data_IF_239098879058
#
_entry.id   IF_239098879058
#
_cell.length_a   1.000
_cell.length_b   1.000
_cell.length_c   1.000
_cell.angle_alpha   90.00
_cell.angle_beta   90.00
_cell.angle_gamma   90.00
#
_symmetry.space_group_name_H-M   'P 1'
#
loop_
_entity.id
_entity.type
_entity.pdbx_description
1 polymer ?
#
# COMPACT_ATOMS: atom_id res chain seq x y z
N UNK A 1 -10.66 13.42 22.82
CA UNK A 1 -9.53 13.48 22.39
C UNK A 1 -8.19 14.38 23.79
N UNK A 2 -7.56 14.06 23.58
CA UNK A 2 -5.94 14.61 24.31
C UNK A 2 -5.09 14.97 23.03
N UNK A 3 -4.79 16.38 23.37
CA UNK A 3 -3.38 16.65 22.68
C UNK A 3 -2.32 17.55 23.98
N UNK A 4 -0.70 16.96 24.09
CA UNK A 4 -0.21 17.25 25.02
C UNK A 4 1.02 17.87 23.85
N UNK A 5 1.64 18.91 24.28
CA UNK A 5 2.98 19.90 24.01
C UNK A 5 3.63 20.23 25.20
N UNK A 6 4.66 19.98 24.65
CA UNK A 6 6.08 20.71 25.47
C UNK A 6 6.04 21.92 25.62
N UNK A 7 5.42 22.25 24.04
CA UNK A 7 6.83 23.48 23.61
C UNK A 7 5.09 24.60 22.73
N UNK A 8 5.92 25.63 22.66
CA UNK A 8 4.49 26.73 21.78
C UNK A 8 3.93 25.87 21.15
N UNK A 9 2.21 26.40 21.60
CA UNK A 9 1.64 25.74 20.42
C UNK A 9 0.50 27.17 20.01
N UNK A 10 -0.06 26.39 19.28
CA UNK A 10 -0.82 27.71 18.25
C UNK A 10 -1.94 26.88 17.79
N UNK A 11 -3.18 27.02 18.04
CA UNK A 11 -4.72 26.70 16.96
C UNK A 11 -4.87 27.71 16.02
N UNK A 12 -5.08 27.06 14.69
CA UNK A 12 -5.84 28.16 13.88
C UNK A 12 -7.16 27.79 13.26
N UNK A 13 -8.14 28.47 13.51
CA UNK A 13 -9.67 27.74 12.53
C UNK A 13 -10.41 29.14 12.35
N UNK A 14 -10.42 29.24 11.16
CA UNK A 14 -11.21 30.27 10.32
C UNK A 14 -11.08 31.43 10.72
N UNK A 15 -9.43 31.04 10.48
CA UNK A 15 -8.89 32.70 10.39
C UNK A 15 -8.17 32.93 11.75
N UNK A 16 -8.46 32.96 13.03
CA UNK A 16 -8.42 32.76 13.96
C UNK A 16 -7.38 32.03 14.51
N UNK A 17 -6.21 32.53 15.29
CA UNK A 17 -5.53 31.86 16.22
C UNK A 17 -5.50 32.09 17.37
N UNK A 18 -5.16 31.16 17.89
CA UNK A 18 -5.34 30.79 19.42
C UNK A 18 -3.88 30.13 20.10
N UNK A 19 -3.17 31.36 20.58
CA UNK A 19 -1.91 30.60 21.41
C UNK A 19 -2.30 29.60 22.37
N UNK A 20 -1.29 28.30 22.75
CA UNK A 20 -1.99 27.95 23.86
C UNK A 20 -0.91 28.00 24.87
N UNK A 21 -0.24 27.87 26.31
CA UNK A 21 0.26 27.82 26.75
C UNK A 21 0.64 25.65 27.16
N UNK A 22 2.31 25.59 26.94
CA UNK A 22 2.50 24.23 27.54
C UNK A 22 1.58 23.36 28.03
N UNK A 23 1.17 22.25 27.99
CA UNK A 23 0.17 21.13 28.69
C UNK A 23 -0.48 20.25 27.65
N UNK A 24 -1.32 19.88 29.08
CA UNK A 24 -2.47 18.88 27.82
C UNK A 24 -3.66 19.31 28.17
N UNK A 25 -4.31 19.11 26.50
CA UNK A 25 -5.67 19.71 26.23
C UNK A 25 -6.60 18.73 25.75
N UNK A 26 -7.89 18.88 26.67
CA UNK A 26 -8.84 18.14 25.84
C UNK A 26 -9.83 18.18 24.84
N UNK A 27 -10.07 18.01 23.73
CA UNK A 27 -10.65 18.63 22.56
C UNK A 27 -12.26 16.83 23.28
N UNK A 28 -13.21 17.83 23.02
CA UNK A 28 -14.26 17.25 23.54
C UNK A 28 -15.22 17.74 22.45
N UNK A 29 -16.04 16.96 21.68
CA UNK A 29 -16.68 16.94 20.47
C UNK A 29 -18.02 17.74 20.78
N UNK A 30 -18.21 18.85 20.16
CA UNK A 30 -19.64 19.82 20.34
C UNK A 30 -20.46 19.21 19.17
N UNK A 31 -21.47 20.76 19.04
CA UNK A 31 -21.85 19.68 17.80
C UNK A 31 -21.48 20.10 16.55
N UNK A 32 -21.87 19.50 15.74
CA UNK A 32 -21.11 18.54 14.28
C UNK A 32 -21.55 18.36 13.23
N UNK A 33 -21.58 18.53 11.86
CA UNK A 33 -22.61 18.56 10.69
C UNK A 33 -21.38 18.26 9.80
N UNK A 34 -21.47 15.93 9.93
CA UNK A 34 -20.57 15.30 8.67
C UNK A 34 -19.87 16.43 7.45
N UNK A 35 -19.26 16.15 6.70
CA UNK A 35 -18.70 16.64 5.39
C UNK A 35 -20.14 16.39 4.46
N UNK A 36 -19.98 17.34 3.34
CA UNK A 36 -20.75 16.79 2.43
C UNK A 36 -20.09 16.28 1.44
N UNK A 37 -20.39 15.17 1.14
CA UNK A 37 -19.69 14.39 -0.05
C UNK A 37 -21.08 14.07 -1.64
N UNK A 38 -19.48 13.38 -2.48
CA UNK A 38 -20.15 13.07 -3.65
C UNK A 38 -19.31 11.77 -4.12
N UNK A 39 -19.77 11.23 -4.82
CA UNK A 39 -19.45 9.80 -5.52
C UNK A 39 -19.28 10.18 -6.97
N UNK A 40 -17.78 9.68 -7.29
CA UNK A 40 -17.28 9.27 -8.74
C UNK A 40 -17.69 7.97 -9.22
N UNK A 41 -17.72 7.62 -9.95
CA UNK A 41 -17.99 5.97 -10.74
C UNK A 41 -16.95 6.32 -11.77
N UNK A 42 -15.86 5.63 -11.55
CA UNK A 42 -14.76 5.66 -12.35
C UNK A 42 -14.59 4.37 -13.33
N UNK A 43 -14.31 4.52 -14.02
CA UNK A 43 -14.08 3.10 -15.60
C UNK A 43 -12.83 2.74 -16.08
N UNK A 44 -11.93 4.01 -16.31
CA UNK A 44 -10.93 3.76 -16.86
C UNK A 44 -10.02 4.88 -16.92
N UNK A 45 -8.33 4.47 -16.96
CA UNK A 45 -7.44 5.90 -17.13
C UNK A 45 -6.73 5.88 -17.76
N UNK A 46 -6.21 7.08 -18.59
CA UNK A 46 -5.54 7.29 -19.76
C UNK A 46 -4.02 8.50 -19.20
N UNK A 47 -3.24 8.31 -19.55
CA UNK A 47 -2.27 8.67 -19.53
C UNK A 47 -2.26 10.13 -20.43
N UNK A 48 -1.67 11.35 -19.91
CA UNK A 48 -1.16 12.27 -20.94
C UNK A 48 -0.62 11.75 -21.71
N UNK A 49 -0.47 12.19 -23.37
CA UNK A 49 -0.37 11.79 -24.52
C UNK A 49 -0.93 10.85 -25.00
N UNK A 50 -2.76 10.08 -24.55
CA UNK A 50 -3.59 9.19 -24.81
C UNK A 50 -4.46 9.87 -25.09
N UNK A 51 -4.56 11.24 -25.46
CA UNK A 51 -5.89 11.49 -25.31
C UNK A 51 -6.80 11.93 -26.48
N UNK A 52 -6.77 11.22 -27.72
CA UNK A 52 -7.34 11.06 -28.70
C UNK A 52 -8.31 9.36 -28.04
N UNK A 53 -7.49 8.75 -27.68
CA UNK A 53 -8.23 7.43 -27.74
C UNK A 53 -9.50 7.51 -26.14
N UNK A 54 -8.85 8.21 -25.08
CA UNK A 54 -9.83 9.18 -23.90
C UNK A 54 -10.89 9.61 -24.64
N UNK A 55 -10.95 10.77 -25.35
CA UNK A 55 -12.07 11.26 -26.36
C UNK A 55 -12.80 10.26 -26.93
N UNK A 56 -12.39 9.38 -27.37
CA UNK A 56 -13.10 8.59 -28.45
C UNK A 56 -14.10 7.38 -27.28
N UNK A 57 -12.93 7.06 -25.87
CA UNK A 57 -13.78 6.42 -24.96
C UNK A 57 -15.24 7.36 -23.98
N UNK A 58 -14.84 8.74 -23.98
CA UNK A 58 -15.50 9.99 -23.46
C UNK A 58 -16.79 9.40 -24.14
N UNK A 59 -16.56 10.48 -25.31
CA UNK A 59 -17.64 10.24 -26.91
C UNK A 59 -18.89 9.04 -26.74
N UNK A 60 -17.80 7.71 -26.37
CA UNK A 60 -18.98 6.56 -26.39
C UNK A 60 -19.46 6.48 -25.62
N UNK A 61 -19.35 6.96 -24.02
CA UNK A 61 -19.75 6.90 -22.64
C UNK A 61 -21.15 7.67 -22.48
N UNK A 62 -20.91 9.08 -23.57
CA UNK A 62 -21.87 10.12 -23.65
C UNK A 62 -22.94 9.98 -24.77
N UNK A 63 -22.82 9.12 -25.43
CA UNK A 63 -23.75 8.21 -26.76
C UNK A 63 -24.62 7.32 -25.99
N UNK A 64 -24.44 6.76 -25.02
CA UNK A 64 -25.05 5.64 -23.88
C UNK A 64 -25.50 6.78 -22.99
N UNK A 65 -25.99 7.78 -22.95
CA UNK A 65 -26.26 8.62 -21.48
C UNK A 65 -25.84 8.60 -20.38
N UNK A 66 -23.99 8.62 -20.42
CA UNK A 66 -23.30 9.08 -19.10
C UNK A 66 -22.79 10.28 -18.73
N UNK A 67 -22.16 10.83 -18.45
CA UNK A 67 -22.03 11.93 -17.41
C UNK A 67 -20.01 11.83 -17.65
N UNK A 68 -20.08 11.76 -19.02
CA UNK A 68 -18.42 11.02 -19.19
C UNK A 68 -17.55 12.22 -18.70
N UNK A 69 -16.78 12.12 -18.13
CA UNK A 69 -15.67 13.52 -17.86
C UNK A 69 -14.07 12.87 -17.03
N UNK A 70 -13.63 13.63 -18.17
CA UNK A 70 -12.09 13.05 -17.46
C UNK A 70 -11.33 13.95 -16.52
N UNK A 71 -11.18 13.57 -15.17
CA UNK A 71 -10.57 13.90 -13.74
C UNK A 71 -9.22 13.70 -14.24
N UNK A 72 -8.15 14.60 -13.95
CA UNK A 72 -6.63 14.78 -14.19
C UNK A 72 -6.56 14.52 -12.13
N UNK A 73 -5.59 13.48 -11.97
CA UNK A 73 -4.92 12.80 -10.54
C UNK A 73 -3.85 13.12 -10.90
N UNK A 74 -3.20 12.44 -9.85
CA UNK A 74 -1.60 12.21 -9.35
C UNK A 74 -1.38 13.64 -9.84
N UNK A 75 0.59 13.93 -9.61
CA UNK A 75 1.38 14.91 -9.52
C UNK A 75 2.40 15.06 -10.90
N UNK A 76 3.37 16.29 -10.88
CA UNK A 76 4.34 15.87 -11.30
C UNK A 76 5.67 16.80 -10.90
N UNK A 77 6.80 16.19 -10.89
CA UNK A 77 7.91 15.89 -10.32
C UNK A 77 9.44 16.89 -11.24
N UNK A 78 9.64 18.03 -10.62
CA UNK A 78 10.88 18.21 -11.38
C UNK A 78 12.04 17.94 -10.93
N UNK A 79 12.57 17.12 -11.42
CA UNK A 79 14.75 16.86 -11.27
C UNK A 79 15.17 18.09 -11.22
N UNK A 80 16.32 17.42 -10.66
CA UNK A 80 17.56 19.02 -10.26
C UNK A 80 18.22 19.00 -11.71
N UNK A 81 18.25 18.12 -12.84
CA UNK A 81 18.58 18.26 -14.45
C UNK A 81 17.50 18.89 -14.88
N UNK A 82 16.54 19.70 -14.41
CA UNK A 82 15.19 20.17 -15.06
C UNK A 82 14.47 19.26 -15.61
N UNK A 83 14.11 17.87 -15.78
CA UNK A 83 13.51 16.98 -16.52
C UNK A 83 12.10 17.14 -15.36
N UNK A 84 10.75 16.73 -16.50
CA UNK A 84 9.86 16.43 -15.57
C UNK A 84 9.03 15.00 -15.59
N UNK A 85 8.82 14.47 -14.77
CA UNK A 85 8.49 13.46 -14.16
C UNK A 85 7.02 13.19 -13.93
N UNK A 86 6.10 13.03 -14.93
CA UNK A 86 4.60 13.66 -15.36
C UNK A 86 4.68 11.81 -15.06
N UNK A 87 3.20 11.86 -13.29
CA UNK A 87 3.13 11.09 -13.10
C UNK A 87 1.69 11.33 -13.19
N UNK A 88 0.97 12.22 -13.67
CA UNK A 88 -0.47 12.35 -13.87
C UNK A 88 -1.26 11.32 -14.59
N UNK A 89 -2.47 11.12 -14.71
CA UNK A 89 -3.27 10.26 -14.95
C UNK A 89 -4.89 10.82 -15.33
N UNK A 90 -5.58 10.80 -16.51
CA UNK A 90 -6.71 11.17 -16.51
C UNK A 90 -7.97 9.86 -16.01
N UNK A 91 -8.34 9.80 -15.08
CA UNK A 91 -9.22 9.07 -14.44
C UNK A 91 -10.78 9.38 -15.39
N UNK A 92 -11.29 8.57 -16.25
CA UNK A 92 -12.60 8.89 -16.56
C UNK A 92 -13.77 8.40 -15.51
N UNK A 93 -14.08 9.45 -15.37
CA UNK A 93 -15.73 9.62 -14.48
C UNK A 93 -16.59 9.59 -15.22
N UNK A 94 -17.80 7.94 -15.27
CA UNK A 94 -18.74 7.81 -15.71
C UNK A 94 -20.03 8.36 -15.29
N UNK A 95 -20.16 8.78 -14.32
CA UNK A 95 -20.99 9.31 -13.18
C UNK A 95 -20.91 10.12 -12.29
N UNK A 96 -21.50 10.62 -10.90
CA UNK A 96 -21.43 11.14 -9.76
C UNK A 96 -22.83 10.79 -9.51
N UNK A 97 -22.78 10.67 -8.08
CA UNK A 97 -23.92 10.28 -7.36
C UNK A 97 -23.83 11.10 -5.99
N UNK A 98 -24.95 10.83 -5.28
CA UNK A 98 -24.99 11.86 -3.84
C UNK A 98 -24.95 10.95 -2.80
N UNK A 99 -24.84 9.69 -3.25
CA UNK A 99 -25.06 8.41 -1.96
C UNK A 99 -23.92 7.36 -2.61
N UNK A 100 -22.90 6.82 -1.57
CA UNK A 100 -22.64 5.43 -1.69
C UNK A 100 -23.22 4.24 -2.57
N UNK A 101 -24.43 4.10 -2.07
CA UNK A 101 -25.52 3.29 -2.53
C UNK A 101 -25.50 3.49 -4.31
N UNK A 102 -26.39 4.98 -4.73
CA UNK A 102 -26.65 4.43 -5.71
C UNK A 102 -25.11 4.98 -6.95
N UNK A 103 -24.34 5.12 -6.16
CA UNK A 103 -23.02 5.45 -6.73
C UNK A 103 -22.55 3.19 -7.14
N UNK A 104 -22.79 2.59 -6.69
CA UNK A 104 -22.39 1.06 -6.43
C UNK A 104 -23.61 0.75 -7.17
N UNK A 105 -25.08 1.15 -7.34
CA UNK A 105 -25.58 0.53 -8.16
C UNK A 105 -25.72 0.82 -9.63
N UNK A 106 -25.17 2.02 -9.98
CA UNK A 106 -24.45 2.56 -10.90
C UNK A 106 -23.23 1.41 -11.29
N UNK A 107 -22.14 1.20 -10.58
CA UNK A 107 -21.08 0.46 -11.23
C UNK A 107 -22.08 -1.59 -11.54
N UNK A 108 -22.82 -1.94 -10.55
CA UNK A 108 -23.39 -2.99 -10.86
C UNK A 108 -23.94 -3.06 -12.46
N UNK A 109 -24.83 -1.87 -13.15
CA UNK A 109 -25.20 -1.05 -14.28
C UNK A 109 -23.95 -1.15 -15.30
N UNK A 110 -22.81 -0.87 -14.66
CA UNK A 110 -21.93 -0.70 -15.90
C UNK A 110 -21.40 -1.88 -16.01
N UNK A 111 -21.31 -3.11 -15.13
CA UNK A 111 -20.74 -4.19 -15.20
C UNK A 111 -21.58 -5.33 -16.17
N UNK A 112 -23.02 -5.07 -16.33
CA UNK A 112 -23.92 -5.62 -16.87
C UNK A 112 -23.71 -4.98 -18.44
N UNK A 113 -22.88 -4.03 -18.88
CA UNK A 113 -22.72 -3.40 -20.14
C UNK A 113 -21.01 -4.23 -20.21
N UNK A 114 -20.35 -4.82 -19.52
CA UNK A 114 -19.27 -5.65 -19.85
C UNK A 114 -18.36 -4.30 -19.24
N UNK A 115 -18.34 -3.50 -18.18
CA UNK A 115 -17.38 -2.19 -17.45
C UNK A 115 -17.22 -2.55 -16.79
N UNK A 116 -15.90 -3.13 -16.24
CA UNK A 116 -15.16 -2.54 -14.88
C UNK A 116 -15.40 -1.25 -14.77
N UNK A 117 -15.84 -1.06 -13.14
CA UNK A 117 -16.12 0.29 -12.37
C UNK A 117 -15.40 0.18 -10.89
N UNK A 118 -15.13 1.66 -10.42
CA UNK A 118 -14.87 1.74 -9.09
C UNK A 118 -15.36 3.24 -8.73
N UNK A 119 -15.96 2.93 -7.12
CA UNK A 119 -16.17 4.06 -6.48
C UNK A 119 -14.77 5.10 -5.92
N UNK A 120 -15.24 6.39 -5.79
CA UNK A 120 -14.31 7.13 -4.98
C UNK A 120 -15.10 8.10 -4.44
N UNK A 121 -15.18 8.62 -3.24
CA UNK A 121 -15.33 9.51 -2.32
C UNK A 121 -14.82 10.42 -2.57
N UNK A 122 -15.62 12.32 -2.94
CA UNK A 122 -14.92 13.48 -3.23
C UNK A 122 -15.61 14.02 -1.66
N UNK A 123 -14.93 15.03 -1.02
CA UNK A 123 -15.68 15.63 -0.29
C UNK A 123 -15.62 17.26 -0.68
N UNK A 124 -16.86 17.54 -1.27
CA UNK A 124 -17.30 18.83 -1.78
C UNK A 124 -16.85 19.54 -0.56
N UNK A 125 -17.28 19.70 0.79
CA UNK A 125 -17.55 20.52 1.65
C UNK A 125 -16.95 19.78 3.11
N UNK A 126 -16.01 19.86 3.77
CA UNK A 126 -15.24 19.66 5.52
C UNK A 126 -16.66 19.97 6.20
N UNK A 127 -16.72 18.74 7.29
CA UNK A 127 -17.90 18.69 8.23
C UNK A 127 -17.20 20.06 8.95
N UNK A 128 -18.23 20.31 9.54
CA UNK A 128 -18.21 21.56 10.43
C UNK A 128 -18.83 21.62 11.37
N UNK A 129 -18.87 22.55 12.90
CA UNK A 129 -18.87 21.96 14.05
C UNK A 129 -18.29 22.95 14.75
N UNK A 130 -18.43 22.63 16.23
CA UNK A 130 -17.34 22.99 17.36
C UNK A 130 -16.51 22.00 18.07
N UNK A 131 -15.54 22.10 18.60
CA UNK A 131 -14.81 21.30 20.11
C UNK A 131 -14.54 22.44 20.90
N UNK A 132 -15.17 21.38 22.50
CA UNK A 132 -14.92 22.36 23.67
C UNK A 132 -13.39 22.47 23.90
N UNK A 133 -12.35 23.14 23.85
CA UNK A 133 -11.04 22.40 24.07
C UNK A 133 -10.88 23.30 25.95
N UNK A 134 -10.57 21.63 27.10
CA UNK A 134 -10.54 21.98 28.33
C UNK A 134 -8.65 21.88 28.68
N UNK A 135 -8.47 22.55 29.59
CA UNK A 135 -7.39 22.33 30.49
C UNK A 135 -7.57 22.06 31.81
N UNK A 136 -7.22 21.46 32.62
CA UNK A 136 -7.69 21.05 33.99
C UNK A 136 -8.74 20.88 34.64
N UNK A 137 -9.33 20.23 33.04
CA UNK A 137 -10.93 20.05 33.56
C UNK A 137 -12.07 20.99 33.07
N UNK A 138 -11.37 22.38 33.10
CA UNK A 138 -11.84 23.86 32.84
C UNK A 138 -11.90 23.85 31.20
N UNK A 139 -13.37 24.72 31.06
CA UNK A 139 -13.34 25.08 29.21
C UNK A 139 -12.24 26.11 29.33
N UNK A 140 -11.36 26.13 28.46
CA UNK A 140 -10.67 27.53 27.99
C UNK A 140 -10.78 27.77 26.64
N UNK A 141 -11.55 27.12 25.57
CA UNK A 141 -11.79 27.74 24.74
C UNK A 141 -13.04 26.82 23.81
N UNK A 142 -14.06 27.72 22.75
CA UNK A 142 -14.80 26.36 22.17
C UNK A 142 -14.08 27.02 20.63
N UNK A 143 -13.78 26.23 19.42
CA UNK A 143 -13.03 26.19 18.80
C UNK A 143 -13.79 25.52 17.69
N UNK A 144 -13.68 26.72 15.92
CA UNK A 144 -14.75 25.81 14.97
C UNK A 144 -13.62 24.87 14.69
N UNK A 145 -14.64 23.71 13.42
CA UNK A 145 -13.92 23.18 12.79
C UNK A 145 -13.94 23.34 11.19
N UNK A 146 -13.26 22.80 10.46
CA UNK A 146 -12.18 22.22 10.69
C UNK A 146 -10.82 22.92 11.44
N UNK A 147 -9.98 22.26 12.34
CA UNK A 147 -8.99 23.30 12.81
C UNK A 147 -7.20 22.64 12.39
N UNK A 148 -6.47 23.58 12.83
CA UNK A 148 -5.20 23.26 12.40
C UNK A 148 -4.67 23.35 14.02
N UNK A 149 -3.78 22.62 14.51
CA UNK A 149 -2.69 22.84 15.94
C UNK A 149 -1.10 22.72 15.19
N UNK A 150 -0.02 23.40 15.58
CA UNK A 150 0.81 23.71 15.15
C UNK A 150 1.45 23.72 16.40
N UNK A 151 3.01 22.94 16.64
CA UNK A 151 3.28 23.25 18.26
C UNK A 151 5.14 23.30 17.80
N UNK A 152 6.16 24.36 18.23
CA UNK A 152 7.32 24.07 18.63
C UNK A 152 8.07 22.41 18.56
N UNK A 153 7.39 21.76 19.37
CA UNK A 153 7.99 20.66 19.99
C UNK A 153 6.72 19.49 19.48
N UNK A 154 7.17 18.25 18.71
CA UNK A 154 6.17 17.02 18.92
C UNK A 154 4.76 17.52 20.06
N UNK A 155 4.33 16.74 19.49
CA UNK A 155 3.13 16.54 20.38
C UNK A 155 2.39 14.82 20.79
N UNK A 156 2.10 14.47 22.02
CA UNK A 156 1.48 13.40 21.93
C UNK A 156 -0.20 14.01 21.94
N UNK A 157 -0.44 13.08 21.34
CA UNK A 157 -2.23 12.70 20.52
C UNK A 157 -2.69 11.43 20.82
N UNK A 158 -3.32 11.69 21.74
CA UNK A 158 -4.51 10.58 21.98
C UNK A 158 -6.26 10.48 21.82
N UNK A 159 -6.14 9.35 20.78
CA UNK A 159 -7.51 8.62 20.55
C UNK A 159 -8.37 7.57 20.93
N UNK A 160 -8.97 7.73 21.87
CA UNK A 160 -9.76 6.71 22.59
C UNK A 160 -8.11 6.14 22.97
N UNK A 161 -8.13 4.73 22.56
CA UNK A 161 -7.21 3.13 23.00
C UNK A 161 -5.86 3.99 21.96
N UNK A 162 -5.60 4.62 20.87
CA UNK A 162 -4.55 5.00 20.14
C UNK A 162 -4.08 6.26 20.69
N UNK A 163 -2.47 6.33 20.53
CA UNK A 163 -1.72 7.33 21.25
C UNK A 163 -0.74 7.15 20.08
N UNK A 164 0.28 8.12 19.85
CA UNK A 164 1.18 8.34 19.21
C UNK A 164 2.03 10.11 19.14
N UNK A 165 2.80 10.18 18.81
CA UNK A 165 3.84 11.36 19.09
C UNK A 165 4.18 12.05 17.58
N UNK A 166 3.83 12.97 16.97
CA UNK A 166 3.97 13.61 15.70
C UNK A 166 4.30 14.88 16.00
N UNK A 167 5.08 15.01 14.81
CA UNK A 167 5.61 16.75 14.38
C UNK A 167 5.20 17.43 13.71
N UNK A 168 4.02 17.05 12.68
CA UNK A 168 4.00 18.08 11.49
C UNK A 168 1.88 18.46 12.34
N UNK A 169 1.74 19.47 11.64
CA UNK A 169 0.61 20.09 11.98
C UNK A 169 -0.28 18.62 12.44
N UNK A 170 -0.95 19.05 13.05
CA UNK A 170 -2.29 18.43 13.88
C UNK A 170 -3.20 19.04 13.07
N UNK A 171 -4.13 18.48 12.26
CA UNK A 171 -5.88 18.92 12.27
C UNK A 171 -7.15 18.13 12.76
N UNK A 172 -7.37 18.46 12.75
CA UNK A 172 -8.95 18.12 13.40
C UNK A 172 -10.22 18.26 12.23
N UNK A 173 -10.89 17.31 11.61
CA UNK A 173 -11.46 17.37 11.16
C UNK A 173 -12.94 16.71 11.49
N UNK A 174 -14.22 16.57 10.80
CA UNK A 174 -15.48 15.95 11.28
C UNK A 174 -15.34 15.04 10.19
N UNK A 175 -15.81 13.58 10.47
CA UNK A 175 -15.84 12.44 9.76
C UNK A 175 -17.28 12.21 9.29
N UNK A 176 -17.61 11.41 8.39
CA UNK A 176 -18.89 11.04 7.87
C UNK A 176 -19.77 10.43 9.24
N UNK A 177 -18.93 9.55 9.81
CA UNK A 177 -19.78 9.19 10.98
C UNK A 177 -20.16 10.40 12.20
N UNK A 178 -19.82 11.54 12.15
CA UNK A 178 -19.49 12.42 12.94
C UNK A 178 -18.75 12.13 14.14
N UNK A 179 -17.96 11.82 13.80
CA UNK A 179 -16.47 11.44 14.82
C UNK A 179 -15.51 12.76 14.73
N UNK A 180 -14.95 12.84 14.94
CA UNK A 180 -13.39 13.68 15.02
C UNK A 180 -12.22 12.90 14.03
N UNK A 181 -12.08 13.08 13.32
CA UNK A 181 -10.52 12.51 12.43
C UNK A 181 -9.35 13.33 13.01
N UNK A 182 -8.35 12.66 12.97
CA UNK A 182 -6.90 13.46 13.14
C UNK A 182 -6.29 13.33 12.08
N UNK A 183 -6.01 14.09 11.63
CA UNK A 183 -4.95 14.35 10.66
C UNK A 183 -3.33 14.79 10.60
N UNK A 184 -2.40 14.02 10.36
CA UNK A 184 -0.92 15.38 10.30
C UNK A 184 -0.44 15.57 9.16
N UNK A 185 -0.14 16.78 9.00
CA UNK A 185 0.30 17.50 7.55
C UNK A 185 1.76 17.89 7.61
N UNK A 186 2.84 16.99 7.00
CA UNK A 186 4.03 17.30 7.49
C UNK A 186 4.83 16.74 5.77
N UNK A 187 6.25 17.53 5.96
CA UNK A 187 7.15 17.03 4.85
C UNK A 187 7.31 15.83 4.12
N UNK A 188 7.36 15.49 3.19
CA UNK A 188 7.56 14.15 2.74
C UNK A 188 8.98 13.68 3.34
N UNK A 189 9.60 13.91 3.38
CA UNK A 189 10.85 13.29 4.14
C UNK A 189 10.94 12.99 5.62
N UNK A 190 9.70 13.77 6.55
CA UNK A 190 9.46 13.41 7.82
C UNK A 190 8.71 12.62 8.25
N UNK A 191 7.73 12.22 6.90
CA UNK A 191 6.79 11.33 6.58
C UNK A 191 7.76 10.15 6.39
N UNK A 192 8.34 9.78 5.73
CA UNK A 192 9.41 9.17 5.39
C UNK A 192 10.08 8.30 6.33
N UNK A 193 10.64 9.43 7.20
CA UNK A 193 11.40 9.39 8.25
C UNK A 193 10.14 8.18 9.75
N UNK A 194 9.20 8.76 9.85
CA UNK A 194 8.13 7.76 9.92
C UNK A 194 7.81 6.15 9.77
N UNK A 195 7.82 6.03 8.46
CA UNK A 195 7.93 4.70 7.73
C UNK A 195 8.60 3.59 7.61
N UNK A 196 10.04 4.53 7.30
CA UNK A 196 10.92 3.87 7.34
C UNK A 196 11.13 2.70 8.29
N UNK A 197 11.41 3.19 9.80
CA UNK A 197 11.32 2.22 10.90
C UNK A 197 10.07 1.09 11.16
N UNK A 198 9.27 1.48 10.42
CA UNK A 198 7.87 0.31 10.91
C UNK A 198 7.90 -0.71 9.90
N UNK A 199 9.09 -0.36 8.24
CA UNK A 199 8.78 -1.15 6.99
C UNK A 199 10.60 -2.04 7.33
N UNK A 200 11.38 -1.80 7.92
CA UNK A 200 12.77 -2.54 7.63
C UNK A 200 13.27 -1.96 9.24
N UNK A 201 14.22 -3.02 9.65
CA UNK A 201 14.55 -3.20 10.78
C UNK A 201 16.16 -2.46 10.77
N UNK A 202 15.94 -0.93 11.84
CA UNK A 202 17.01 -0.02 11.67
C UNK A 202 18.50 -0.46 12.38
N UNK A 203 19.02 -1.66 12.28
CA UNK A 203 19.90 -2.42 12.56
C UNK A 203 20.28 -3.13 11.25
N UNK A 204 19.92 -2.60 10.26
CA UNK A 204 20.46 -3.39 8.94
C UNK A 204 21.33 -2.52 8.43
N UNK A 205 22.30 -2.68 7.26
CA UNK A 205 23.04 -2.25 7.12
C UNK A 205 22.42 -0.90 6.34
N UNK A 206 23.08 0.18 6.42
CA UNK A 206 23.13 1.87 5.73
C UNK A 206 22.29 1.68 4.50
N UNK A 207 23.30 0.64 3.39
CA UNK A 207 22.34 1.00 1.92
C UNK A 207 21.70 0.01 1.65
N UNK A 208 21.18 -0.54 3.02
CA UNK A 208 19.85 -1.69 2.75
C UNK A 208 18.77 -0.43 3.16
N UNK A 209 19.25 0.33 3.81
CA UNK A 209 18.43 1.26 4.60
C UNK A 209 18.43 2.33 3.80
N UNK A 210 19.01 2.64 2.75
CA UNK A 210 18.94 3.75 1.85
C UNK A 210 18.13 3.19 0.35
N UNK A 211 18.54 1.82 0.24
CA UNK A 211 17.73 1.50 -1.00
C UNK A 211 16.05 1.48 -0.76
N UNK A 212 15.62 0.98 0.35
CA UNK A 212 14.55 1.18 0.92
C UNK A 212 13.81 2.57 0.80
N UNK A 213 14.44 3.78 1.49
CA UNK A 213 14.13 5.06 1.61
C UNK A 213 13.88 5.84 -0.11
N UNK A 214 14.51 5.32 -0.58
CA UNK A 214 14.73 5.46 -2.47
C UNK A 214 13.21 4.73 -3.08
N UNK A 215 13.50 3.66 -2.32
CA UNK A 215 12.11 2.32 -2.63
C UNK A 215 10.68 2.84 -2.38
N UNK A 216 10.28 3.29 -0.57
CA UNK A 216 9.41 4.19 -0.41
C UNK A 216 9.23 5.37 -0.71
N UNK A 217 10.10 6.30 -1.32
CA UNK A 217 9.92 7.64 -1.84
C UNK A 217 9.43 7.24 -2.90
N UNK A 218 9.31 6.90 -3.82
CA UNK A 218 9.22 6.29 -5.53
C UNK A 218 7.98 5.52 -5.27
N UNK A 219 7.34 4.78 -4.35
CA UNK A 219 6.35 4.72 -4.13
C UNK A 219 5.18 5.37 -3.52
N UNK A 220 5.20 6.54 -2.73
CA UNK A 220 4.57 7.50 -2.18
C UNK A 220 4.34 8.46 -3.14
N UNK A 221 5.18 8.99 -3.80
CA UNK A 221 5.35 10.08 -5.19
C UNK A 221 4.54 9.90 -6.07
N UNK A 222 4.45 8.40 -6.06
CA UNK A 222 3.45 7.77 -7.22
C UNK A 222 2.15 7.47 -6.72
N UNK A 223 2.33 7.38 -5.46
CA UNK A 223 0.66 7.20 -4.99
C UNK A 223 0.07 8.58 -4.72
N UNK A 224 0.79 9.65 -4.60
CA UNK A 224 0.31 10.80 -4.47
C UNK A 224 -0.60 11.60 -4.85
N UNK A 225 -1.47 12.37 -4.69
CA UNK A 225 -2.41 12.65 -5.29
C UNK A 225 -3.93 11.63 -6.19
N UNK A 226 -3.81 10.36 -5.36
CA UNK A 226 -4.31 9.60 -6.36
C UNK A 226 -5.30 9.11 -5.24
N UNK A 227 -5.35 7.29 -4.22
CA UNK A 227 -6.11 7.44 -3.58
C UNK A 227 -7.55 7.58 -2.75
N UNK A 228 -6.97 8.85 -2.12
CA UNK A 228 -7.63 9.73 -1.31
C UNK A 228 -7.50 10.65 -1.41
N UNK A 229 -6.94 11.70 -2.02
CA UNK A 229 -6.61 13.01 -2.30
C UNK A 229 -8.26 13.76 -2.75
N UNK A 230 -9.00 12.87 -3.12
CA UNK A 230 -10.19 13.39 -3.01
C UNK A 230 -11.15 13.42 -1.89
N UNK A 231 -10.59 12.59 -1.10
CA UNK A 231 -11.39 12.98 0.54
C UNK A 231 -10.82 13.78 1.42
N UNK A 232 -9.69 14.40 0.54
CA UNK A 232 -8.87 15.58 0.90
C UNK A 232 -7.61 15.29 2.04
N UNK A 233 -7.29 13.82 1.89
CA UNK A 233 -6.23 13.31 2.50
C UNK A 233 -5.13 12.59 1.90
N UNK A 234 -3.77 12.07 2.06
CA UNK A 234 -3.03 11.34 1.32
C UNK A 234 -3.40 10.20 1.98
N UNK A 235 -2.93 9.79 2.72
CA UNK A 235 -2.32 8.01 2.87
C UNK A 235 -3.22 7.81 4.89
N UNK A 236 -3.85 7.04 4.89
CA UNK A 236 -3.90 6.35 6.08
C UNK A 236 -2.57 5.99 7.18
N UNK A 237 -2.44 5.75 7.89
CA UNK A 237 -1.71 4.84 8.81
C UNK A 237 -1.59 3.38 9.11
N UNK A 238 -2.52 2.68 8.22
CA UNK A 238 -3.03 1.36 8.15
C UNK A 238 -2.20 0.40 7.35
N UNK A 239 -1.97 -0.43 7.62
CA UNK A 239 -1.78 -1.66 6.45
C UNK A 239 -2.52 -1.42 4.76
N UNK A 240 -3.48 -0.78 5.01
CA UNK A 240 -4.45 -0.30 3.64
C UNK A 240 -3.48 0.51 2.74
N UNK A 241 -2.36 1.48 3.70
CA UNK A 241 -1.61 2.22 2.76
C UNK A 241 -0.22 2.02 2.76
N UNK A 242 0.27 2.18 4.04
CA UNK A 242 1.43 1.77 4.91
C UNK A 242 1.33 2.19 6.50
N UNK A 243 2.03 1.07 7.09
CA UNK A 243 2.48 1.35 8.09
C UNK A 243 3.35 3.05 8.97
N UNK A 244 2.88 3.81 9.26
CA UNK A 244 3.14 5.21 9.51
C UNK A 244 3.52 4.68 11.26
N UNK A 245 4.75 5.34 11.79
CA UNK A 245 4.84 5.15 13.43
C UNK A 245 4.39 6.33 14.23
N UNK A 246 4.38 7.99 13.35
CA UNK A 246 4.95 8.90 13.85
C UNK A 246 6.04 9.11 14.27
N UNK A 247 6.34 10.57 14.75
CA UNK A 247 7.33 11.11 14.92
C UNK A 247 8.18 10.25 16.29
N UNK A 248 7.62 9.55 17.39
CA UNK A 248 7.77 8.50 17.91
C UNK A 248 8.40 7.26 17.57
N UNK A 249 8.26 6.86 16.21
CA UNK A 249 8.68 5.86 15.89
C UNK A 249 10.25 6.04 15.45
N UNK A 250 10.26 7.29 15.48
CA UNK A 250 11.83 7.50 14.14
C UNK A 250 13.05 7.29 15.11
N UNK A 251 14.03 7.07 14.55
CA UNK A 251 15.36 6.23 14.77
C UNK A 251 16.47 6.75 14.07
N UNK A 252 17.08 6.55 14.91
CA UNK A 252 18.59 8.10 13.80
C UNK A 252 19.04 7.48 12.64
N UNK A 253 19.47 6.14 12.74
CA UNK A 253 19.61 5.07 11.61
C UNK A 253 18.63 5.24 10.10
N UNK A 254 17.71 5.02 10.66
CA UNK A 254 16.66 5.20 9.59
C UNK A 254 16.21 6.63 9.26
N UNK A 255 16.69 8.01 9.74
CA UNK A 255 16.59 9.40 9.79
C UNK A 255 17.48 9.75 8.94
N UNK A 256 19.22 9.23 8.93
CA UNK A 256 19.73 9.14 8.19
C UNK A 256 20.16 8.56 6.97
N UNK A 257 19.20 7.51 6.63
CA UNK A 257 19.03 6.80 5.41
C UNK A 257 18.57 7.66 4.90
N UNK A 258 17.00 8.35 5.35
CA UNK A 258 16.18 9.17 4.26
C UNK A 258 16.97 10.42 4.41
N UNK A 259 17.74 10.49 4.86
CA UNK A 259 18.50 12.36 4.55
C UNK A 259 19.31 12.23 3.21
N UNK A 260 20.28 11.14 3.76
CA UNK A 260 21.33 10.72 2.70
C UNK A 260 20.88 10.44 1.17
N UNK A 261 19.59 10.19 0.97
CA UNK A 261 18.50 9.61 -0.33
C UNK A 261 17.65 10.46 -0.87
N UNK A 262 18.08 11.99 0.22
CA UNK A 262 16.43 13.22 0.00
C UNK A 262 16.37 13.38 -1.24
N UNK A 263 15.31 13.26 -1.62
CA UNK A 263 14.75 13.72 -3.16
C UNK A 263 14.77 12.48 -4.17
N UNK A 264 15.76 11.63 -3.64
CA UNK A 264 16.20 10.45 -4.82
C UNK A 264 14.96 9.51 -4.81
N UNK A 265 14.45 9.19 -6.15
CA UNK A 265 13.38 8.34 -6.64
C UNK A 265 13.91 7.53 -7.71
N UNK A 266 13.13 6.16 -8.24
CA UNK A 266 13.19 5.30 -9.26
C UNK A 266 12.94 5.76 -10.05
N UNK A 267 13.25 5.95 -11.72
CA UNK A 267 12.92 6.56 -12.72
C UNK A 267 12.69 5.63 -13.69
N UNK A 268 12.14 4.90 -14.59
CA UNK A 268 11.76 4.47 -15.93
C UNK A 268 10.83 5.07 -16.97
N UNK A 269 11.86 5.28 -18.46
CA UNK A 269 10.82 5.48 -19.10
C UNK A 269 9.80 6.99 -18.94
N UNK A 270 10.77 7.51 -18.46
CA UNK A 270 10.20 9.41 -18.05
C UNK A 270 9.47 9.23 -16.72
N UNK A 271 9.30 8.55 -15.87
CA UNK A 271 7.99 8.63 -14.74
C UNK A 271 8.75 8.14 -13.70
N UNK A 272 8.71 8.17 -12.45
CA UNK A 272 8.55 7.91 -11.15
C UNK A 272 8.30 6.63 -10.97
N UNK A 273 8.88 4.93 -11.02
CA UNK A 273 8.52 3.90 -10.80
C UNK A 273 7.45 3.23 -9.77
N UNK A 274 6.62 3.23 -9.59
CA UNK A 274 5.50 2.45 -8.64
C UNK A 274 6.68 1.53 -7.73
N UNK A 275 7.35 1.73 -7.00
CA UNK A 275 8.16 0.95 -6.45
C UNK A 275 8.09 0.05 -5.00
N UNK A 276 6.96 -1.07 -5.06
CA UNK A 276 7.14 -1.78 -4.31
C UNK A 276 7.70 -3.17 -3.94
N UNK A 277 7.50 -3.02 -2.83
CA UNK A 277 8.43 -3.97 -2.02
C UNK A 277 8.03 -5.00 -1.08
N UNK A 278 8.51 -6.20 -0.59
CA UNK A 278 8.11 -7.39 0.19
C UNK A 278 9.65 -7.83 0.89
N UNK A 279 9.24 -8.44 2.04
CA UNK A 279 10.20 -8.74 3.10
C UNK A 279 11.35 -10.11 2.25
N UNK A 280 10.85 -10.77 1.88
CA UNK A 280 11.46 -11.79 1.48
C UNK A 280 11.36 -12.73 -0.07
N UNK A 281 12.15 -12.19 -1.04
CA UNK A 281 11.33 -12.86 -2.08
C UNK A 281 11.35 -14.48 -2.72
N UNK A 282 11.78 -15.06 -2.03
CA UNK A 282 12.38 -16.50 -2.28
C UNK A 282 13.26 -17.39 -2.71
N UNK A 283 14.38 -16.10 -3.56
CA UNK A 283 15.31 -16.10 -4.26
C UNK A 283 14.97 -16.16 -5.42
N UNK A 284 13.81 -15.66 -5.72
CA UNK A 284 13.44 -14.75 -7.75
C UNK A 284 12.39 -13.97 -7.28
N UNK A 285 12.51 -12.31 -7.63
CA UNK A 285 11.34 -11.58 -7.89
C UNK A 285 10.23 -11.88 -8.75
N UNK A 286 8.84 -11.28 -8.69
CA UNK A 286 8.08 -11.67 -9.62
C UNK A 286 7.54 -10.47 -10.31
N UNK A 287 6.71 -10.90 -11.64
CA UNK A 287 6.06 -9.93 -12.34
C UNK A 287 5.06 -9.59 -11.77
N UNK A 288 5.03 -7.59 -12.22
CA UNK A 288 3.93 -6.85 -11.57
C UNK A 288 2.25 -7.61 -11.50
N UNK A 289 2.27 -7.94 -13.38
CA UNK A 289 0.81 -9.28 -13.58
C UNK A 289 0.80 -10.12 -13.18
N UNK A 290 1.51 -10.60 -12.54
CA UNK A 290 1.56 -12.24 -12.11
C UNK A 290 0.61 -12.15 -10.85
N UNK A 291 0.72 -10.95 -10.07
CA UNK A 291 0.21 -10.64 -8.64
C UNK A 291 -0.84 -9.59 -8.72
N UNK A 292 -1.09 -8.49 -9.58
CA UNK A 292 -2.23 -7.84 -9.51
C UNK A 292 -2.80 -7.60 -11.11
N UNK A 293 -3.66 -7.11 -11.31
CA UNK A 293 -4.23 -7.18 -12.53
C UNK A 293 -3.50 -5.60 -13.62
N UNK A 294 -2.69 -5.02 -13.00
CA UNK A 294 -1.93 -4.08 -13.92
C UNK A 294 -1.52 -4.35 -14.96
N UNK A 295 -1.15 -3.65 -16.00
CA UNK A 295 -0.17 -4.14 -17.27
C UNK A 295 0.91 -4.37 -16.68
N UNK A 296 2.12 -4.97 -17.71
CA UNK A 296 3.14 -5.63 -17.65
C UNK A 296 3.70 -3.71 -17.09
N UNK A 297 4.81 -3.87 -16.34
CA UNK A 297 5.92 -2.69 -16.19
C UNK A 297 6.75 -3.07 -16.33
N UNK A 298 7.87 -2.76 -17.24
CA UNK A 298 9.17 -3.18 -17.47
C UNK A 298 10.10 -3.04 -16.08
N UNK A 299 10.06 -2.17 -15.24
CA UNK A 299 10.53 -1.83 -14.26
C UNK A 299 10.56 -2.78 -13.25
N UNK A 300 9.08 -3.90 -13.10
CA UNK A 300 8.76 -4.98 -12.02
C UNK A 300 8.91 -5.76 -12.49
N UNK A 301 10.08 -6.57 -13.28
CA UNK A 301 10.06 -7.73 -13.75
C UNK A 301 11.03 -8.38 -12.47
N UNK A 302 10.21 -9.85 -12.88
CA UNK A 302 10.58 -10.86 -11.94
C UNK A 302 12.15 -11.02 -12.51
N UNK A 303 13.23 -11.09 -11.27
CA UNK A 303 14.97 -10.85 -11.42
C UNK A 303 15.41 -12.14 -10.41
N UNK A 304 16.54 -12.88 -11.09
CA UNK A 304 17.07 -13.89 -9.94
C UNK A 304 17.76 -13.42 -8.49
N UNK A 305 17.84 -13.29 -7.22
CA UNK A 305 18.18 -12.99 -6.49
C UNK A 305 19.68 -13.65 -6.16
N UNK A 306 20.27 -14.19 -6.68
CA UNK A 306 21.51 -14.83 -7.78
C UNK A 306 22.50 -13.86 -8.30
N UNK A 307 23.60 -13.15 -7.37
CA UNK A 307 24.42 -12.37 -8.30
C UNK A 307 25.82 -13.11 -7.99
N UNK A 308 25.96 -13.95 -7.53
CA UNK A 308 27.79 -14.71 -7.24
C UNK A 308 27.60 -16.13 -8.10
N UNK A 309 26.06 -16.58 -8.35
CA UNK A 309 25.90 -17.73 -8.96
C UNK A 309 24.85 -17.46 -10.12
N UNK A 310 25.40 -18.23 -11.41
CA UNK A 310 24.38 -18.73 -12.21
C UNK A 310 23.00 -19.67 -11.95
N UNK A 311 21.83 -19.06 -12.44
CA UNK A 311 20.63 -19.51 -12.02
C UNK A 311 20.52 -21.33 -11.95
N UNK A 312 20.38 -21.75 -10.89
CA UNK A 312 20.35 -23.37 -11.47
C UNK A 312 19.59 -23.54 -12.43
N UNK A 313 19.90 -24.94 -13.31
CA UNK A 313 19.05 -25.04 -14.59
C UNK A 313 17.71 -25.32 -13.64
N UNK A 314 16.68 -24.97 -14.78
CA UNK A 314 15.25 -25.36 -14.60
C UNK A 314 14.49 -24.35 -13.35
N UNK A 315 15.25 -23.13 -12.91
CA UNK A 315 14.75 -22.70 -11.82
C UNK A 315 14.09 -20.89 -12.78
N UNK A 316 13.16 -20.82 -11.40
CA UNK A 316 12.28 -21.74 -10.56
C UNK A 316 11.22 -22.65 -11.18
N UNK A 317 11.53 -22.83 -12.47
CA UNK A 317 10.42 -23.26 -13.07
C UNK A 317 10.02 -25.17 -12.68
N UNK A 318 11.21 -25.55 -11.83
CA UNK A 318 11.01 -26.83 -11.52
C UNK A 318 10.73 -26.61 -10.38
N UNK A 319 9.56 -26.03 -9.75
CA UNK A 319 9.29 -25.75 -7.90
C UNK A 319 9.40 -26.38 -6.89
N UNK A 320 9.16 -28.00 -7.34
CA UNK A 320 9.47 -28.99 -6.15
C UNK A 320 11.00 -29.12 -5.92
N UNK A 321 11.99 -28.99 -6.95
CA UNK A 321 13.34 -29.24 -6.30
C UNK A 321 13.75 -27.55 -6.10
N UNK A 322 13.42 -26.64 -6.52
CA UNK A 322 13.58 -24.96 -5.93
C UNK A 322 13.84 -24.74 -5.10
N UNK A 323 12.02 -25.08 -4.24
CA UNK A 323 11.34 -25.44 -2.58
C UNK A 323 12.22 -26.67 -2.00
N UNK A 324 13.22 -27.24 -2.75
CA UNK A 324 13.70 -28.14 -1.87
C UNK A 324 14.65 -28.73 -1.49
N UNK A 325 15.61 -27.13 -1.96
CA UNK A 325 16.69 -26.84 -2.10
C UNK A 325 16.89 -24.88 -1.40
N UNK A 326 18.38 -24.76 -0.81
CA UNK A 326 18.53 -23.46 -0.18
C UNK A 326 19.88 -22.38 -1.65
N UNK A 327 19.34 -22.01 -2.27
CA UNK A 327 20.26 -21.67 -3.37
C UNK A 327 20.74 -20.23 -2.78
N UNK A 328 21.90 -19.94 -2.78
CA UNK A 328 22.76 -18.47 -1.98
C UNK A 328 22.65 -16.99 -2.76
N UNK A 329 21.08 -17.34 -2.86
CA UNK A 329 20.12 -16.24 -2.93
C UNK A 329 20.51 -15.34 -1.83
N UNK A 330 20.66 -13.96 -2.30
CA UNK A 330 21.10 -12.60 -1.16
C UNK A 330 20.26 -12.69 -0.08
N UNK A 331 18.54 -12.99 -0.16
CA UNK A 331 17.46 -13.58 0.88
C UNK A 331 17.78 -14.45 1.33
N UNK A 332 18.37 -15.21 1.24
CA UNK A 332 18.55 -16.65 1.85
C UNK A 332 19.56 -16.60 3.20
N UNK A 333 19.51 -15.62 4.01
CA UNK A 333 20.49 -15.65 5.57
C UNK A 333 19.07 -15.38 6.25
N UNK A 334 17.77 -15.50 6.27
CA UNK A 334 16.69 -15.76 7.11
C UNK A 334 16.02 -17.06 6.96
N UNK A 335 16.41 -17.86 7.48
CA UNK A 335 15.92 -19.18 6.99
C UNK A 335 14.20 -19.87 7.40
N UNK A 336 13.47 -18.98 7.92
CA UNK A 336 11.95 -18.63 7.98
C UNK A 336 11.23 -18.16 7.64
N UNK A 337 12.04 -16.88 6.81
CA UNK A 337 11.52 -15.86 5.70
C UNK A 337 11.13 -16.83 4.34
N UNK A 338 12.67 -17.21 4.09
CA UNK A 338 12.99 -17.76 2.88
C UNK A 338 12.34 -18.92 2.46
N UNK A 339 11.94 -19.96 3.49
CA UNK A 339 11.28 -21.56 3.26
C UNK A 339 10.37 -21.69 4.03
N UNK A 340 9.13 -22.00 3.88
CA UNK A 340 8.59 -22.46 5.06
C UNK A 340 7.49 -23.52 4.74
N UNK A 341 6.75 -24.37 6.03
CA UNK A 341 6.51 -25.25 5.78
C UNK A 341 4.99 -25.00 6.99
N UNK A 342 3.74 -25.26 6.17
CA UNK A 342 2.75 -25.33 7.07
C UNK A 342 1.68 -26.64 6.48
N UNK A 343 1.21 -26.93 7.99
CA UNK A 343 0.05 -27.94 7.85
C UNK A 343 -1.16 -27.28 8.40
N UNK A 344 -2.31 -27.77 7.19
CA UNK A 344 -3.52 -27.07 7.92
C UNK A 344 -4.59 -28.60 7.97
N UNK A 345 -5.17 -28.81 9.33
CA UNK A 345 -6.37 -29.67 8.87
C UNK A 345 -7.32 -29.29 7.85
N UNK A 346 -7.75 -30.63 7.31
CA UNK A 346 -8.98 -30.38 6.54
C UNK A 346 -10.22 -29.56 7.40
N UNK A 347 -10.80 -29.75 8.46
CA UNK A 347 -11.76 -29.18 8.46
C UNK A 347 -11.50 -27.88 8.98
N UNK A 348 -10.46 -27.36 9.17
CA UNK A 348 -9.83 -25.93 9.49
C UNK A 348 -9.88 -25.47 8.14
N UNK A 349 -9.13 -26.46 6.88
CA UNK A 349 -9.01 -25.53 5.72
C UNK A 349 -10.44 -25.19 4.97
N UNK A 350 -11.28 -26.56 5.36
CA UNK A 350 -12.47 -26.27 4.85
C UNK A 350 -13.68 -25.16 5.52
N UNK A 351 -13.26 -24.78 6.83
CA UNK A 351 -13.41 -23.50 7.24
C UNK A 351 -12.76 -22.20 6.69
N UNK A 352 -11.62 -22.23 6.03
CA UNK A 352 -11.61 -21.09 6.01
C UNK A 352 -11.65 -20.57 4.31
N UNK A 353 -11.58 -21.76 3.60
CA UNK A 353 -11.84 -21.96 2.13
C UNK A 353 -13.98 -21.46 1.99
N UNK A 354 -14.67 -22.23 3.03
CA UNK A 354 -15.82 -21.97 2.69
C UNK A 354 -16.64 -20.64 3.18
N UNK A 355 -15.75 -19.67 3.81
CA UNK A 355 -15.43 -18.42 3.51
C UNK A 355 -16.39 -17.19 2.77
N UNK A 356 -15.23 -17.62 1.71
CA UNK A 356 -15.68 -16.63 0.38
C UNK A 356 -16.04 -17.78 -0.81
N UNK A 357 -15.86 -19.09 -0.55
CA UNK A 357 -16.04 -19.68 -1.77
C UNK A 357 -17.19 -21.09 -1.63
N UNK A 358 -17.84 -21.37 -0.72
CA UNK A 358 -18.74 -22.18 -0.58
C UNK A 358 -18.50 -23.50 -1.20
N UNK A 359 -17.22 -24.15 -1.44
CA UNK A 359 -16.73 -25.73 -1.89
C UNK A 359 -17.83 -26.18 -1.47
N UNK A 360 -17.72 -26.68 0.03
CA UNK A 360 -18.09 -27.63 1.01
C UNK A 360 -17.27 -27.91 1.67
N UNK A 361 -16.94 -29.76 1.79
CA UNK A 361 -15.52 -30.25 2.05
C UNK A 361 -15.11 -30.27 0.91
N UNK A 362 -13.27 -29.92 1.07
CA UNK A 362 -12.49 -30.33 0.03
C UNK A 362 -12.36 -31.35 -0.17
N UNK A 363 -12.41 -31.57 -1.75
CA UNK A 363 -11.62 -32.91 -2.11
C UNK A 363 -10.44 -33.07 -2.82
N UNK A 364 -10.28 -31.95 -3.19
CA UNK A 364 -8.99 -31.68 -4.09
C UNK A 364 -8.45 -30.63 -4.09
N UNK A 365 -7.29 -30.32 -4.14
CA UNK A 365 -6.22 -28.73 -4.42
C UNK A 365 -5.35 -28.83 -5.47
N UNK A 366 -5.76 -28.33 -6.77
CA UNK A 366 -4.82 -28.19 -7.98
C UNK A 366 -4.06 -27.38 -8.35
N UNK A 367 -3.01 -27.03 -8.35
CA UNK A 367 -1.82 -25.89 -8.76
C UNK A 367 -2.31 -25.62 -9.84
N UNK A 368 -2.82 -24.67 -10.34
CA UNK A 368 -2.59 -23.81 -11.79
C UNK A 368 -1.40 -23.32 -12.31
N UNK A 369 -1.28 -22.24 -13.37
CA UNK A 369 -0.30 -21.96 -13.70
C UNK A 369 0.75 -20.72 -12.60
N UNK A 370 1.61 -20.93 -13.16
CA UNK A 370 3.07 -20.18 -12.45
C UNK A 370 3.08 -19.37 -12.92
N UNK A 371 3.84 -17.75 -12.27
CA UNK A 371 5.18 -16.94 -12.54
C UNK A 371 5.83 -17.17 -12.91
N UNK A 372 6.81 -16.20 -13.07
CA UNK A 372 8.16 -16.42 -13.27
C UNK A 372 9.06 -16.73 -11.74
N UNK A 373 8.18 -16.40 -10.94
CA UNK A 373 9.24 -16.47 -9.23
C UNK A 373 8.80 -18.49 -9.19
N UNK A 374 8.06 -19.10 -9.64
CA UNK A 374 6.99 -19.97 -9.72
C UNK A 374 6.03 -19.98 -8.34
N UNK A 375 5.90 -18.43 -8.38
CA UNK A 375 4.23 -18.40 -7.58
C UNK A 375 2.69 -18.56 -8.94
N UNK A 376 1.95 -19.05 -7.85
CA UNK A 376 1.08 -19.86 -8.65
C UNK A 376 -0.02 -18.32 -8.54
N UNK A 377 -0.59 -18.32 -9.64
CA UNK A 377 -1.39 -17.47 -10.48
C UNK A 377 -2.97 -18.21 -10.05
N UNK A 378 -3.08 -19.30 -10.31
CA UNK A 378 -4.43 -19.87 -9.97
C UNK A 378 -4.07 -21.23 -9.28
N UNK A 379 -5.09 -21.65 -8.81
CA UNK A 379 -5.74 -22.47 -7.91
C UNK A 379 -6.68 -23.25 -8.01
N UNK A 380 -7.08 -24.35 -8.67
CA UNK A 380 -8.50 -24.84 -8.42
C UNK A 380 -9.04 -25.69 -7.65
N UNK A 381 -10.10 -25.16 -6.47
CA UNK A 381 -10.51 -25.95 -5.06
C UNK A 381 -11.53 -26.74 -5.59
N UNK A 382 -11.21 -28.09 -5.91
CA UNK A 382 -12.83 -29.16 -5.68
C UNK A 382 -13.60 -29.29 -4.54
N UNK A 383 -14.47 -29.62 -4.19
CA UNK A 383 -15.23 -29.66 -2.84
C UNK A 383 -16.79 -30.50 -3.21
N UNK A 384 -17.31 -31.10 -2.38
CA UNK A 384 -18.79 -31.40 -2.26
C UNK A 384 -19.34 -31.00 -2.60
N UNK A 385 -19.64 -29.75 -2.78
CA UNK A 385 -20.78 -28.61 -3.33
C UNK A 385 -20.28 -27.38 -4.62
N UNK A 386 -19.65 -27.72 -5.14
CA UNK A 386 -18.75 -27.43 -6.00
C UNK A 386 -17.42 -27.04 -6.19
N UNK A 387 -16.91 -26.35 -7.16
CA UNK A 387 -15.61 -25.99 -7.70
C UNK A 387 -15.32 -24.41 -8.44
N UNK A 388 -13.97 -23.97 -7.41
CA UNK A 388 -13.53 -22.80 -7.51
C UNK A 388 -12.23 -22.45 -8.61
N UNK A 389 -11.71 -21.59 -9.07
CA UNK A 389 -10.33 -21.67 -9.38
C UNK A 389 -9.94 -20.05 -8.91
N UNK A 390 -9.77 -20.31 -7.98
CA UNK A 390 -9.18 -18.78 -7.20
C UNK A 390 -7.65 -18.22 -8.04
N UNK A 391 -7.79 -16.75 -8.11
CA UNK A 391 -6.54 -16.51 -9.06
C UNK A 391 -6.22 -15.58 -8.34
N UNK A 392 -4.81 -14.70 -8.69
CA UNK A 392 -4.31 -13.81 -8.63
C UNK A 392 -2.85 -14.09 -6.73
N UNK A 393 -2.15 -13.52 -6.27
CA UNK A 393 -1.31 -13.92 -5.16
C UNK A 393 -2.19 -13.77 -4.34
N UNK A 394 -2.52 -12.69 -3.75
CA UNK A 394 -3.25 -12.31 -2.43
C UNK A 394 -4.40 -12.96 -1.74
N UNK A 395 -5.37 -13.32 -3.02
CA UNK A 395 -6.47 -14.33 -2.55
C UNK A 395 -6.12 -15.51 -2.67
N UNK A 396 -5.09 -16.28 -3.20
CA UNK A 396 -4.49 -17.59 -3.06
C UNK A 396 -3.89 -17.85 -1.31
N UNK A 397 -3.67 -16.55 -1.21
CA UNK A 397 -2.89 -16.63 0.18
C UNK A 397 -3.91 -16.51 1.37
N UNK A 398 -4.73 -15.74 1.43
CA UNK A 398 -6.38 -15.51 2.01
C UNK A 398 -6.67 -16.68 1.91
N UNK A 399 -7.73 -17.22 1.07
CA UNK A 399 -7.95 -18.66 0.66
C UNK A 399 -7.88 -19.71 2.36
N UNK A 400 -6.05 -20.07 2.08
CA UNK A 400 -5.59 -21.13 2.59
C UNK A 400 -5.02 -20.44 4.44
N UNK A 401 -5.66 -19.22 4.37
CA UNK A 401 -5.52 -19.00 6.46
C UNK A 401 -4.02 -18.12 6.27
N UNK A 402 -4.04 -17.09 5.36
CA UNK A 402 -3.11 -15.99 5.05
C UNK A 402 -1.19 -16.37 5.25
N UNK A 403 -1.26 -17.45 3.98
CA UNK A 403 0.12 -17.58 3.99
C UNK A 403 1.40 -16.97 3.22
N UNK A 404 2.43 -17.15 3.97
CA UNK A 404 3.45 -15.96 3.64
C UNK A 404 3.43 -15.57 2.18
N UNK A 405 3.07 -16.86 1.24
CA UNK A 405 3.19 -16.19 -0.59
C UNK A 405 2.82 -17.75 -1.06
N UNK A 406 2.55 -17.05 -2.12
CA UNK A 406 1.83 -18.04 -3.12
C UNK A 406 2.95 -19.21 -3.71
N UNK A 407 4.24 -19.01 -3.70
CA UNK A 407 5.13 -19.40 -4.07
C UNK A 407 5.42 -20.95 -3.35
N UNK A 408 4.33 -21.95 -3.72
CA UNK A 408 4.55 -23.47 -2.92
C UNK A 408 4.11 -24.63 -3.81
N UNK A 409 4.42 -25.46 -3.35
CA UNK A 409 3.27 -26.49 -3.39
C UNK A 409 2.56 -27.31 -2.63
N UNK A 410 1.68 -27.84 -2.80
CA UNK A 410 0.59 -28.06 -2.00
C UNK A 410 0.34 -30.03 -1.88
N UNK A 411 1.16 -30.48 -0.99
CA UNK A 411 1.00 -31.97 -0.34
C UNK A 411 -0.42 -32.48 0.40
N UNK A 412 -1.38 -33.50 -0.36
CA UNK A 412 -2.31 -34.11 0.21
C UNK A 412 -1.69 -34.81 1.64
N UNK A 413 -2.41 -35.12 2.86
CA UNK A 413 -2.23 -36.12 3.73
C UNK A 413 -3.80 -36.90 4.19
N UNK A 414 -4.02 -38.04 3.50
CA UNK A 414 -4.70 -38.65 3.55
C UNK A 414 -4.99 -39.71 4.21
N UNK A 415 -6.46 -39.82 4.96
CA UNK A 415 -6.89 -41.08 5.61
C UNK A 415 -7.67 -42.04 5.29
N UNK A 416 -8.44 -42.69 5.72
CA UNK A 416 -9.33 -43.55 5.12
C UNK A 416 -10.52 -43.26 4.12
N UNK A 417 -10.66 -41.91 4.96
CA UNK A 417 -12.23 -41.31 4.26
C UNK A 417 -11.95 -39.85 3.60
N UNK A 418 -10.41 -39.49 3.01
CA UNK A 418 -10.30 -38.37 2.09
C UNK A 418 -9.46 -38.08 2.88
N UNK A 419 -9.16 -36.96 2.80
CA UNK A 419 -8.04 -35.34 3.18
C UNK A 419 -8.02 -35.23 4.28
N UNK A 420 -6.79 -35.75 4.98
CA UNK A 420 -7.10 -35.37 6.86
C UNK A 420 -6.64 -34.31 7.01
N UNK A 421 -5.53 -33.56 6.39
CA UNK A 421 -4.43 -32.32 6.31
C UNK A 421 -4.25 -32.06 4.94
N UNK A 422 -3.73 -30.80 4.87
CA UNK A 422 -3.11 -30.14 3.55
C UNK A 422 -1.97 -30.04 3.79
N UNK A 423 -0.53 -30.04 3.64
CA UNK A 423 0.97 -30.01 3.91
C UNK A 423 1.42 -28.72 2.56
N UNK A 424 1.04 -27.85 3.17
CA UNK A 424 1.35 -26.32 2.21
C UNK A 424 3.78 -25.83 2.44
N UNK A 425 4.47 -25.95 1.42
CA UNK A 425 5.73 -25.76 1.52
C UNK A 425 6.02 -24.67 0.21
N UNK A 426 6.86 -23.50 1.01
CA UNK A 426 6.77 -22.30 0.24
C UNK A 426 8.03 -22.03 0.45
N UNK A 427 8.58 -20.64 -0.33
CA UNK A 427 9.35 -19.73 0.22
C UNK A 427 9.08 -18.30 -0.49
N UNK A 428 9.41 -17.54 0.63
CA UNK A 428 9.59 -16.02 0.58
C UNK A 428 8.31 -15.43 1.53
N UNK A 429 8.13 -14.25 1.60
CA UNK A 429 7.34 -13.83 2.42
C UNK A 429 6.88 -12.42 1.98
N UNK A 430 5.66 -12.06 1.53
CA UNK A 430 4.89 -11.32 0.60
C UNK A 430 4.88 -11.16 -0.68
N UNK A 431 4.49 -10.42 -1.52
CA UNK A 431 4.25 -10.43 -2.87
C UNK A 431 5.29 -10.89 -4.47
N UNK A 432 6.33 -10.61 -3.80
CA UNK A 432 7.02 -10.89 -4.14
C UNK A 432 7.90 -9.91 -5.45
N UNK A 433 7.15 -8.90 -5.94
CA UNK A 433 7.74 -7.94 -7.14
C UNK A 433 8.60 -6.93 -6.34
N UNK A 434 9.43 -6.36 -7.31
CA UNK A 434 10.19 -5.26 -6.83
C UNK A 434 11.18 -5.47 -5.60
N UNK A 435 11.66 -4.65 -4.59
CA UNK A 435 12.72 -5.04 -3.73
C UNK A 435 12.49 -6.02 -3.26
N UNK A 436 13.25 -6.94 -3.06
CA UNK A 436 13.36 -7.80 -1.68
C UNK A 436 14.08 -7.05 -0.52
N UNK A 437 13.51 -7.02 0.91
CA UNK A 437 14.62 -6.68 1.48
C UNK A 437 15.23 -7.23 2.37
N UNK A 438 15.18 -8.31 2.84
CA UNK A 438 16.24 -9.64 2.93
C UNK A 438 17.28 -9.34 1.91
N UNK A 439 16.61 -9.48 0.74
CA UNK A 439 17.70 -9.33 -0.51
C UNK A 439 18.25 -8.15 -0.54
N UNK A 440 18.24 -7.11 -0.54
CA UNK A 440 18.92 -6.11 0.00
C UNK A 440 19.84 -6.06 1.06
N UNK A 441 19.43 -6.24 2.13
CA UNK A 441 20.41 -6.85 3.25
C UNK A 441 21.48 -7.52 2.74
N UNK A 442 21.19 -8.18 2.14
CA UNK A 442 21.86 -9.55 1.73
C UNK A 442 23.06 -8.69 0.55
N UNK A 443 22.87 -8.47 -0.18
CA UNK A 443 23.53 -7.22 -1.27
C UNK A 443 24.42 -6.06 -0.63
N UNK A 444 23.86 -5.59 0.42
CA UNK A 444 24.47 -4.42 1.53
C UNK A 444 25.37 -5.33 2.19
N UNK A 445 25.87 -6.51 3.20
CA UNK A 445 26.63 -7.18 3.23
C UNK A 445 27.57 -7.38 2.74
N UNK A 446 27.51 -7.60 1.06
CA UNK A 446 28.69 -7.88 0.28
C UNK A 446 29.24 -6.68 -0.26
N UNK A 447 28.75 -5.30 0.08
CA UNK A 447 29.45 -4.24 -0.37
C UNK A 447 29.01 -3.27 -1.37
N UNK A 448 27.85 -4.10 -1.84
CA UNK A 448 26.88 -3.18 -2.94
C UNK A 448 26.36 -1.82 -2.36
N UNK A 449 26.20 -0.64 -3.05
CA UNK A 449 25.66 0.55 -2.32
C UNK A 449 24.55 0.20 -3.15
N UNK A 450 23.46 1.00 -2.07
CA UNK A 450 22.01 1.20 -2.52
C UNK A 450 21.44 2.10 -4.16
N UNK A 451 22.25 2.29 -4.79
CA UNK A 451 21.98 2.48 -6.14
C UNK A 451 22.16 1.45 -7.33
N UNK A 452 23.43 0.15 -6.63
CA UNK A 452 23.33 -1.12 -7.30
C UNK A 452 22.34 -1.90 -6.58
N UNK A 453 21.92 -1.88 -5.36
CA UNK A 453 20.85 -2.67 -5.25
C UNK A 453 19.77 -2.14 -5.66
N UNK A 454 18.73 -0.84 -5.84
CA UNK A 454 18.07 -0.33 -6.94
C UNK A 454 17.94 -1.08 -8.16
N UNK A 455 19.50 -0.51 -9.00
CA UNK A 455 19.32 -1.17 -10.32
C UNK A 455 19.38 -2.45 -10.49
N UNK A 456 19.29 -3.55 -9.49
CA UNK A 456 18.94 -4.98 -9.58
C UNK A 456 17.61 -5.39 -9.29
N UNK A 457 16.95 -4.93 -8.58
CA UNK A 457 15.44 -5.06 -8.35
C UNK A 457 14.31 -4.27 -9.15
N UNK A 458 14.95 -3.47 -9.29
CA UNK A 458 14.57 -2.46 -10.70
C UNK A 458 15.24 -2.32 -11.64
N UNK A 459 15.36 -3.68 -12.44
CA UNK A 459 16.23 -3.67 -14.14
C UNK A 459 15.48 -2.47 -14.79
N UNK A 460 16.41 -1.75 -15.64
CA UNK A 460 16.05 -0.79 -16.67
C UNK A 460 15.56 0.41 -15.97
N UNK A 461 16.02 0.46 -14.67
CA UNK A 461 15.39 2.02 -14.17
C UNK A 461 17.24 2.65 -14.05
N UNK A 462 16.81 3.85 -13.67
CA UNK A 462 17.79 5.10 -13.12
C UNK A 462 17.60 5.75 -11.82
N UNK A 463 18.28 6.08 -10.78
CA UNK A 463 18.12 7.15 -9.82
C UNK A 463 18.02 8.09 -11.04
N UNK A 464 16.82 9.51 -9.69
CA UNK A 464 16.94 10.99 -10.41
C UNK A 464 16.14 11.41 -8.92
N UNK A 465 17.04 12.41 -8.39
CA UNK A 465 16.87 13.10 -7.66
C UNK A 465 15.59 14.38 -8.24
N UNK A 466 14.57 14.19 -7.04
CA UNK A 466 13.57 15.69 -6.84
C UNK A 466 13.94 16.82 -6.60
N UNK A 467 12.95 17.71 -6.88
CA UNK A 467 13.14 19.34 -6.24
C UNK A 467 11.85 19.17 -5.19
#
# INVERSE_FOLDING_TARGET
MTIEASGDTQIESGGKRLPLAPGAWQFLRGQVQPPSQRYYVFSKTFRPGDEPAMELYLAEWKAKGYEAEPVLRGDRYETNDGRVLDGCQYWVSLARAATHTDAQQIVKRLETLGTWAWVRVETIAPGSGTVSLRSGGQQVASIALPLTLRSANPVSVKTGSREGIFAGAIELWVEPDATLGVYETLPMEDYLAGVLPAEMPSTWPMEALEAQAVTARSDVLEHLGFKHTLEGFHFTNSEGDRVYAGHGGRLASTDAAVANTRGQVIVANGRIVPAVFSADCGGWTENNETVWSSPPNAALRGVSDLLDAPDPPGSPSNIVDWLGTRPPANCAADEKEFRWTRRVGAEQLNGLVNRQYRVGRILSIRAGERGVSGRLKSVTVKGTAGSVTIRKELPIRQAFGDLPSSMLIIKEERGPSGPVAWIFTGGGRGHGVGLCQHGARGMALKGFGHDAIVAHYFSGSTLATVR
#
